data_IF_027089728286
#
_entry.id   IF_027089728286
#
_cell.length_a   1.000
_cell.length_b   1.000
_cell.length_c   1.000
_cell.angle_alpha   90.00
_cell.angle_beta   90.00
_cell.angle_gamma   90.00
#
_symmetry.space_group_name_H-M   'P 1'
#
loop_
_entity.id
_entity.type
_entity.pdbx_description
1 polymer ?
#
# COMPACT_ATOMS: atom_id res chain seq x y z
N UNK A 1 -65.63 87.99 1.69
CA UNK A 1 -65.29 87.65 3.00
C UNK A 1 -65.07 85.75 3.56
N UNK A 2 -64.13 85.45 2.33
CA UNK A 2 -64.10 83.75 2.92
C UNK A 2 -63.77 83.15 3.74
N UNK A 3 -64.38 83.22 5.00
CA UNK A 3 -64.19 82.36 6.02
C UNK A 3 -64.62 80.77 5.34
N UNK A 4 -63.65 79.79 6.32
CA UNK A 4 -64.13 78.64 6.27
C UNK A 4 -65.14 78.36 7.25
N UNK A 5 -65.55 77.18 6.75
CA UNK A 5 -67.27 76.69 7.57
C UNK A 5 -66.90 75.96 8.68
N UNK A 6 -67.56 76.87 9.96
CA UNK A 6 -67.09 75.48 10.95
C UNK A 6 -67.31 74.30 11.14
N UNK A 7 -68.82 74.09 11.08
CA UNK A 7 -68.91 72.59 10.81
C UNK A 7 -69.86 72.01 9.64
N UNK A 8 -69.85 70.78 9.58
CA UNK A 8 -70.60 69.84 8.88
C UNK A 8 -71.70 70.39 8.46
N UNK A 9 -72.77 71.14 9.60
CA UNK A 9 -73.85 71.65 9.28
C UNK A 9 -74.41 72.68 8.63
N UNK A 10 -72.85 73.49 8.51
CA UNK A 10 -72.97 74.87 7.85
C UNK A 10 -72.49 74.46 6.83
N UNK A 11 -71.29 73.68 6.15
CA UNK A 11 -71.20 73.11 4.86
C UNK A 11 -72.29 72.78 4.18
N UNK A 12 -73.59 71.89 4.77
CA UNK A 12 -74.50 71.46 3.75
C UNK A 12 -75.94 72.63 4.06
N UNK A 13 -75.80 73.37 4.76
CA UNK A 13 -76.74 74.81 4.99
C UNK A 13 -76.46 75.63 3.94
N UNK A 14 -74.90 75.82 3.45
CA UNK A 14 -74.95 76.89 2.41
C UNK A 14 -74.97 76.09 1.30
N UNK A 15 -74.47 74.33 1.02
CA UNK A 15 -74.93 73.77 -0.21
C UNK A 15 -76.31 73.83 -0.61
N UNK A 16 -77.13 73.56 0.24
CA UNK A 16 -78.61 73.02 0.06
C UNK A 16 -79.33 74.59 0.05
N UNK A 17 -78.84 75.76 0.83
CA UNK A 17 -79.40 77.34 0.13
C UNK A 17 -78.92 77.36 -1.35
N UNK A 18 -78.05 77.34 -1.86
CA UNK A 18 -78.10 77.18 -3.11
C UNK A 18 -78.13 76.39 -4.17
N UNK A 19 -78.37 74.67 -4.21
CA UNK A 19 -79.15 74.02 -5.11
C UNK A 19 -80.52 73.53 -4.42
N UNK A 20 -81.35 74.41 -3.34
CA UNK A 20 -82.22 74.27 -2.89
C UNK A 20 -83.15 72.98 -2.52
N UNK A 21 -82.44 71.75 -3.55
CA UNK A 21 -83.43 70.37 -3.27
C UNK A 21 -81.77 69.18 -4.12
N UNK A 22 -81.29 68.77 -3.05
CA UNK A 22 -80.19 67.75 -3.20
C UNK A 22 -80.17 66.64 -2.44
N UNK A 23 -79.63 65.55 -2.93
CA UNK A 23 -79.44 64.17 -2.33
C UNK A 23 -78.54 63.72 -1.63
N UNK A 24 -78.23 63.36 -0.08
CA UNK A 24 -77.48 62.90 0.59
C UNK A 24 -75.85 62.60 -0.66
N UNK A 25 -76.16 61.81 -1.64
CA UNK A 25 -75.24 61.45 -2.26
C UNK A 25 -74.92 62.17 -3.22
N UNK A 26 -75.96 63.58 -3.75
CA UNK A 26 -75.10 64.35 -4.62
C UNK A 26 -74.41 65.21 -3.29
N UNK A 27 -74.93 65.37 -1.93
CA UNK A 27 -73.91 66.29 -1.16
C UNK A 27 -72.33 65.78 -1.02
N UNK A 28 -72.46 64.58 -0.32
CA UNK A 28 -71.25 63.72 -0.21
C UNK A 28 -69.93 64.15 -1.12
N UNK A 29 -69.72 64.52 -1.99
CA UNK A 29 -68.55 64.87 -2.94
C UNK A 29 -68.17 66.35 -2.36
N UNK A 30 -69.24 66.96 -1.81
CA UNK A 30 -68.78 68.94 -2.37
C UNK A 30 -68.64 68.62 -0.75
N UNK A 31 -68.75 68.10 0.70
CA UNK A 31 -68.79 67.53 1.49
C UNK A 31 -66.96 67.43 2.09
N UNK A 32 -66.84 65.98 1.11
CA UNK A 32 -65.48 65.61 1.13
C UNK A 32 -64.53 66.57 0.73
N UNK A 33 -64.91 67.64 -0.51
CA UNK A 33 -63.44 68.42 -0.83
C UNK A 33 -63.94 69.53 0.15
N UNK A 34 -64.85 70.16 0.92
CA UNK A 34 -64.28 71.03 1.66
C UNK A 34 -64.18 70.32 3.28
N UNK A 35 -64.84 69.77 3.58
CA UNK A 35 -64.24 68.94 4.74
C UNK A 35 -64.26 67.28 4.64
N UNK A 36 -64.22 66.41 5.55
CA UNK A 36 -63.58 64.89 5.57
C UNK A 36 -62.87 64.52 4.21
N UNK A 37 -62.13 65.16 4.29
CA UNK A 37 -61.13 64.71 3.03
C UNK A 37 -60.58 63.30 3.10
N UNK A 38 -60.16 63.04 4.53
CA UNK A 38 -59.39 61.53 4.58
C UNK A 38 -60.35 60.81 4.51
N UNK A 39 -61.61 60.73 4.03
CA UNK A 39 -62.71 59.62 4.26
C UNK A 39 -63.30 59.35 3.17
N UNK A 40 -63.36 58.03 2.70
CA UNK A 40 -64.03 57.11 1.72
C UNK A 40 -65.20 57.96 1.46
N UNK A 41 -65.21 58.07 0.22
CA UNK A 41 -66.83 58.97 -0.24
C UNK A 41 -68.42 58.12 0.49
N UNK A 42 -68.19 56.61 0.91
CA UNK A 42 -69.24 56.22 1.24
C UNK A 42 -69.56 56.59 2.83
N UNK A 43 -68.45 56.14 3.12
CA UNK A 43 -68.55 57.07 4.63
C UNK A 43 -68.50 58.67 4.69
N UNK A 44 -68.35 59.58 4.07
CA UNK A 44 -68.84 61.03 4.07
C UNK A 44 -70.52 60.53 3.47
N UNK A 45 -70.87 59.91 2.97
CA UNK A 45 -72.14 60.33 2.45
C UNK A 45 -73.10 59.92 3.71
N UNK A 46 -72.64 58.35 4.24
CA UNK A 46 -73.30 58.16 5.93
C UNK A 46 -73.14 59.63 7.08
N UNK A 47 -72.14 60.32 6.95
CA UNK A 47 -72.15 61.14 7.82
C UNK A 47 -72.77 62.28 7.34
N UNK A 48 -73.06 62.50 6.39
CA UNK A 48 -74.37 63.94 5.81
C UNK A 48 -75.70 63.15 5.70
N UNK A 49 -75.51 62.22 5.64
CA UNK A 49 -77.39 61.17 5.50
C UNK A 49 -77.36 61.59 7.50
N UNK A 50 -76.84 61.24 8.28
CA UNK A 50 -76.72 61.52 9.67
C UNK A 50 -76.94 62.64 10.06
N UNK A 51 -76.11 63.75 9.88
CA UNK A 51 -76.31 64.93 9.74
C UNK A 51 -77.32 65.43 9.87
N UNK A 52 -77.97 65.35 8.36
CA UNK A 52 -79.17 65.77 7.71
C UNK A 52 -80.41 65.48 8.57
N UNK A 53 -80.48 63.89 9.30
CA UNK A 53 -81.44 63.70 9.95
C UNK A 53 -81.79 63.91 11.36
N UNK A 54 -80.03 64.51 11.78
CA UNK A 54 -79.81 65.01 13.26
C UNK A 54 -80.47 66.09 13.75
N UNK A 55 -80.38 67.48 12.56
CA UNK A 55 -80.59 68.74 12.79
C UNK A 55 -81.99 69.15 11.51
N UNK A 56 -82.83 69.86 12.89
CA UNK A 56 -84.25 70.19 12.48
C UNK A 56 -84.07 71.35 11.28
N UNK A 57 -82.59 71.93 10.83
CA UNK A 57 -83.04 72.79 10.14
C UNK A 57 -83.19 72.13 8.15
N UNK A 58 -82.80 70.98 8.39
CA UNK A 58 -83.34 70.41 7.02
C UNK A 58 -84.26 69.32 6.85
N UNK A 59 -85.35 69.68 5.83
CA UNK A 59 -86.68 69.07 5.58
C UNK A 59 -86.31 67.73 4.76
N UNK A 60 -86.52 66.96 4.59
CA UNK A 60 -86.79 65.96 3.41
C UNK A 60 -88.16 65.85 2.91
N UNK A 61 -88.02 66.30 2.22
CA UNK A 61 -89.37 66.47 0.72
C UNK A 61 -89.90 65.31 0.49
N UNK A 62 -91.04 64.70 -0.60
CA UNK A 62 -91.46 63.48 -1.01
C UNK A 62 -90.89 62.98 -1.93
N UNK A 63 -90.10 63.87 -2.39
CA UNK A 63 -89.17 63.45 -3.93
C UNK A 63 -87.89 62.83 -3.00
N UNK A 64 -87.74 62.31 -1.98
CA UNK A 64 -86.13 61.83 -1.37
C UNK A 64 -85.09 63.42 -1.50
N UNK A 65 -85.37 64.33 -1.72
CA UNK A 65 -84.25 65.41 -1.33
C UNK A 65 -84.41 65.88 -0.23
N UNK A 66 -83.53 66.28 0.01
CA UNK A 66 -83.32 67.54 1.38
C UNK A 66 -83.14 68.50 1.22
N UNK A 67 -83.96 69.77 1.85
CA UNK A 67 -83.66 70.99 1.72
C UNK A 67 -83.53 71.74 2.70
N UNK A 68 -83.42 73.31 2.90
CA UNK A 68 -83.19 74.17 4.13
C UNK A 68 -84.31 74.53 4.36
N UNK A 69 -84.67 74.35 5.89
CA UNK A 69 -85.51 75.39 6.31
C UNK A 69 -85.13 76.69 6.68
N UNK A 70 -85.89 77.86 5.85
CA UNK A 70 -85.54 78.92 5.99
C UNK A 70 -86.53 79.82 6.74
N UNK A 71 -87.76 78.94 7.29
CA UNK A 71 -88.79 80.32 8.29
C UNK A 71 -88.24 80.40 9.44
N UNK A 72 -87.02 79.55 10.16
CA UNK A 72 -86.30 80.38 11.29
C UNK A 72 -87.10 80.18 12.31
N UNK A 73 -86.28 80.28 13.28
CA UNK A 73 -87.10 80.33 14.79
C UNK A 73 -87.35 81.56 15.26
N UNK A 74 -88.15 81.87 15.72
CA UNK A 74 -88.97 82.91 16.36
C UNK A 74 -87.97 83.89 17.45
N UNK A 75 -87.37 82.80 17.95
CA UNK A 75 -86.61 83.63 18.79
C UNK A 75 -85.24 84.11 18.75
N UNK A 76 -84.81 83.40 17.39
CA UNK A 76 -83.50 84.30 17.02
C UNK A 76 -83.52 85.05 15.60
N UNK A 77 -85.34 86.02 15.48
CA UNK A 77 -85.13 86.80 14.77
C UNK A 77 -84.61 88.20 15.26
N UNK A 78 -84.41 88.42 16.12
CA UNK A 78 -83.94 89.74 16.85
C UNK A 78 -82.53 89.50 16.18
N UNK A 79 -81.66 88.50 16.01
CA UNK A 79 -80.25 88.48 16.01
C UNK A 79 -80.33 88.43 14.56
N UNK A 80 -81.22 87.94 14.11
CA UNK A 80 -81.06 88.15 12.15
C UNK A 80 -81.71 89.77 11.69
N UNK A 81 -82.25 90.29 12.45
CA UNK A 81 -82.69 91.49 12.33
C UNK A 81 -81.41 92.40 12.63
N UNK A 82 -80.43 92.05 13.55
CA UNK A 82 -79.09 92.76 14.10
C UNK A 82 -78.27 92.50 12.53
N UNK A 83 -77.97 91.39 12.21
CA UNK A 83 -76.87 91.19 11.39
C UNK A 83 -77.30 91.46 10.01
N UNK A 84 -78.83 91.45 9.59
CA UNK A 84 -79.40 92.21 8.45
C UNK A 84 -78.97 94.14 8.43
N UNK A 85 -79.11 94.28 9.35
CA UNK A 85 -78.82 95.98 9.90
C UNK A 85 -77.30 96.08 9.71
N UNK A 86 -76.73 95.28 9.61
CA UNK A 86 -74.89 95.87 10.27
C UNK A 86 -74.77 95.13 8.94
N UNK A 87 -75.03 94.25 8.17
CA UNK A 87 -74.20 93.64 7.02
C UNK A 87 -72.47 92.87 6.91
N UNK A 88 -72.25 92.24 8.42
CA UNK A 88 -71.68 92.33 8.55
C UNK A 88 -71.70 90.50 9.85
N UNK A 89 -70.69 89.92 9.66
CA UNK A 89 -70.50 88.80 10.43
C UNK A 89 -70.05 88.93 11.98
N UNK A 90 -70.90 88.58 12.99
CA UNK A 90 -71.20 89.11 14.60
C UNK A 90 -70.85 88.02 15.39
N UNK A 91 -69.37 88.18 16.14
CA UNK A 91 -69.65 86.71 17.39
C UNK A 91 -70.97 87.22 18.48
N UNK A 92 -71.30 86.32 19.18
CA UNK A 92 -72.13 86.11 20.21
C UNK A 92 -72.09 86.38 21.32
N UNK A 93 -70.76 87.26 21.22
CA UNK A 93 -69.88 87.92 22.72
C UNK A 93 -70.16 89.83 22.68
N UNK A 94 -70.42 90.15 21.38
CA UNK A 94 -70.88 91.31 21.16
C UNK A 94 -72.16 91.58 21.30
N UNK A 95 -73.15 90.89 21.39
CA UNK A 95 -74.46 90.56 21.62
C UNK A 95 -74.91 90.71 22.67
N UNK A 96 -74.49 89.73 23.96
CA UNK A 96 -74.73 89.34 24.98
C UNK A 96 -74.02 90.50 26.14
N UNK A 97 -74.19 92.14 25.71
CA UNK A 97 -73.94 92.55 26.53
C UNK A 97 -75.01 92.62 27.72
N UNK A 98 -74.22 91.78 28.81
CA UNK A 98 -75.23 91.65 30.23
C UNK A 98 -74.11 91.53 31.00
N UNK A 99 -74.49 91.93 32.36
CA UNK A 99 -73.81 92.32 33.87
C UNK A 99 -73.90 90.78 34.66
N UNK A 100 -74.21 89.37 34.44
CA UNK A 100 -74.28 88.21 34.71
C UNK A 100 -72.93 87.62 34.89
N UNK A 101 -73.25 86.85 36.05
CA UNK A 101 -71.86 85.86 36.76
C UNK A 101 -71.39 84.79 35.15
N UNK A 102 -70.28 85.21 35.42
CA UNK A 102 -68.83 83.71 33.87
C UNK A 102 -69.63 82.45 34.18
N UNK A 103 -70.40 81.68 34.86
CA UNK A 103 -71.02 80.69 34.80
C UNK A 103 -72.11 80.48 33.76
N UNK A 104 -72.74 81.18 34.13
CA UNK A 104 -74.01 81.80 33.86
C UNK A 104 -74.55 82.15 32.50
N UNK A 105 -73.40 82.85 31.99
CA UNK A 105 -73.00 83.79 30.62
C UNK A 105 -72.68 82.27 29.97
N UNK A 106 -71.80 81.16 30.42
CA UNK A 106 -71.33 80.42 29.63
C UNK A 106 -72.89 79.20 28.89
N UNK A 107 -73.29 79.41 29.93
CA UNK A 107 -74.56 78.21 29.86
C UNK A 107 -75.74 78.79 28.92
N UNK A 108 -76.32 79.96 29.14
CA UNK A 108 -76.77 80.54 28.00
C UNK A 108 -75.70 80.48 26.47
N UNK A 109 -75.02 80.97 26.35
CA UNK A 109 -74.19 80.77 25.25
C UNK A 109 -74.07 79.73 24.44
N UNK A 110 -74.03 78.18 25.72
CA UNK A 110 -74.16 77.39 24.78
C UNK A 110 -75.70 76.93 23.94
N UNK A 111 -76.49 77.36 25.38
CA UNK A 111 -77.68 77.03 24.37
C UNK A 111 -78.35 77.70 23.34
N UNK A 112 -77.98 79.52 23.39
CA UNK A 112 -77.97 80.11 22.38
C UNK A 112 -76.93 79.74 20.92
N UNK A 113 -75.80 79.00 21.15
CA UNK A 113 -75.24 78.58 19.59
C UNK A 113 -76.05 77.31 19.60
N UNK A 114 -76.84 76.40 20.39
CA UNK A 114 -77.32 75.32 19.75
C UNK A 114 -78.31 75.68 19.26
N UNK A 115 -78.99 76.31 19.63
CA UNK A 115 -80.28 77.30 19.17
C UNK A 115 -80.48 77.71 17.91
N UNK A 116 -78.84 78.52 17.25
CA UNK A 116 -78.38 79.39 16.29
C UNK A 116 -77.84 78.31 15.10
N UNK A 117 -77.71 77.20 15.75
CA UNK A 117 -77.31 75.73 14.99
C UNK A 117 -78.03 74.96 14.48
N UNK A 118 -79.20 75.02 15.23
CA UNK A 118 -80.55 74.35 14.81
C UNK A 118 -81.27 74.81 13.48
N UNK A 119 -81.05 76.65 13.72
CA UNK A 119 -81.67 77.72 12.72
C UNK A 119 -81.21 77.46 11.31
N UNK A 120 -81.65 77.31 10.35
CA UNK A 120 -81.31 77.31 8.97
C UNK A 120 -80.85 78.42 8.40
N UNK A 121 -80.92 79.83 8.72
CA UNK A 121 -80.61 80.64 8.45
C UNK A 121 -79.28 81.00 8.90
N UNK A 122 -79.06 80.80 9.45
CA UNK A 122 -77.33 81.16 9.85
C UNK A 122 -76.09 80.05 9.66
N UNK A 123 -74.99 80.40 9.65
CA UNK A 123 -73.69 80.13 9.49
C UNK A 123 -72.96 80.12 10.41
N UNK A 124 -72.16 79.43 11.22
CA UNK A 124 -70.89 79.77 11.75
C UNK A 124 -69.73 79.37 10.80
N UNK A 125 -68.85 80.77 11.15
CA UNK A 125 -67.57 80.69 10.43
C UNK A 125 -66.47 80.17 11.49
N UNK A 126 -65.14 79.92 10.83
CA UNK A 126 -64.01 79.47 11.50
C UNK A 126 -63.23 79.92 12.79
N UNK A 127 -63.77 81.33 12.71
CA UNK A 127 -63.08 82.50 13.55
C UNK A 127 -64.57 82.96 14.91
N UNK A 128 -65.05 81.88 15.00
CA UNK A 128 -66.41 81.89 15.75
C UNK A 128 -67.48 83.09 15.16
N UNK A 129 -67.36 83.53 14.16
CA UNK A 129 -68.45 84.52 14.18
C UNK A 129 -69.39 84.35 13.05
N UNK A 130 -70.74 84.51 13.56
CA UNK A 130 -72.03 84.55 12.97
C UNK A 130 -72.61 85.11 12.09
N UNK A 131 -72.98 84.12 10.71
CA UNK A 131 -73.14 85.04 9.40
C UNK A 131 -74.56 84.74 9.01
N UNK A 132 -75.55 85.43 8.26
CA UNK A 132 -76.52 84.88 7.30
C UNK A 132 -76.26 83.61 6.13
N UNK A 133 -76.93 82.70 5.96
CA UNK A 133 -76.73 81.43 4.85
C UNK A 133 -76.79 81.90 3.68
N UNK A 134 -77.36 83.52 3.82
CA UNK A 134 -77.42 83.97 2.06
C UNK A 134 -76.34 84.84 1.71
N UNK A 135 -75.42 85.11 2.63
CA UNK A 135 -74.01 85.64 2.57
C UNK A 135 -72.77 85.09 1.88
N UNK A 136 -72.41 85.51 0.73
CA UNK A 136 -71.09 84.93 -0.01
C UNK A 136 -71.24 83.28 -0.08
N UNK A 137 -72.18 83.16 -0.91
CA UNK A 137 -72.11 82.06 -1.53
C UNK A 137 -71.04 81.34 -2.65
N UNK A 138 -69.98 80.65 -2.44
CA UNK A 138 -68.68 80.23 -3.47
C UNK A 138 -69.30 79.61 -4.45
N UNK A 139 -69.44 80.40 -5.61
CA UNK A 139 -71.17 79.14 -6.36
C UNK A 139 -69.90 79.26 -7.62
N UNK A 140 -69.11 79.80 -7.54
CA UNK A 140 -68.18 79.12 -8.62
C UNK A 140 -66.91 78.10 -8.40
N UNK A 141 -67.37 77.69 -6.74
CA UNK A 141 -66.69 76.32 -6.75
C UNK A 141 -67.01 74.96 -7.25
N UNK A 142 -68.10 75.19 -7.65
CA UNK A 142 -69.47 73.79 -8.22
C UNK A 142 -69.26 73.82 -9.71
N UNK A 143 -69.46 72.23 -10.08
CA UNK A 143 -68.35 71.85 -10.93
C UNK A 143 -69.47 72.58 -12.23
N UNK A 144 -68.99 72.88 -13.62
CA UNK A 144 -70.11 73.15 -14.57
C UNK A 144 -71.35 72.60 -14.71
N UNK A 145 -71.20 71.12 -14.79
CA UNK A 145 -72.07 70.20 -15.05
C UNK A 145 -73.54 70.12 -14.37
N UNK A 146 -73.10 70.75 -12.78
CA UNK A 146 -74.39 70.91 -11.54
C UNK A 146 -74.58 72.18 -11.95
N UNK A 147 -74.10 73.23 -12.46
CA UNK A 147 -74.40 74.47 -12.17
C UNK A 147 -75.48 74.63 -13.51
N UNK A 148 -74.96 73.45 -14.49
CA UNK A 148 -76.13 73.57 -15.54
C UNK A 148 -77.37 73.16 -15.36
N UNK A 149 -77.40 72.02 -14.34
CA UNK A 149 -78.30 70.83 -14.08
C UNK A 149 -79.65 71.92 -13.64
N UNK A 150 -78.94 72.95 -12.53
CA UNK A 150 -79.21 73.79 -11.78
C UNK A 150 -80.12 74.48 -12.90
N UNK A 151 -79.50 75.45 -13.98
CA UNK A 151 -80.30 76.21 -14.72
C UNK A 151 -81.50 75.27 -15.05
N UNK A 152 -81.24 74.57 -15.57
CA UNK A 152 -82.58 73.37 -16.43
C UNK A 152 -83.20 73.24 -15.28
N UNK A 153 -83.03 73.15 -14.14
CA UNK A 153 -84.06 72.63 -13.12
C UNK A 153 -85.49 73.93 -12.70
N UNK A 154 -84.60 75.33 -12.83
CA UNK A 154 -85.02 76.81 -12.77
C UNK A 154 -85.67 76.75 -14.19
N UNK A 155 -85.35 76.49 -15.29
CA UNK A 155 -86.07 76.40 -16.21
C UNK A 155 -86.23 75.21 -17.06
N UNK A 156 -87.82 74.91 -16.59
CA UNK A 156 -88.05 72.75 -17.43
C UNK A 156 -88.03 73.32 -18.72
N UNK A 157 -88.74 74.04 -18.95
CA UNK A 157 -89.10 74.62 -20.23
C UNK A 157 -88.06 74.65 -21.61
N UNK A 158 -86.80 74.22 -21.13
CA UNK A 158 -85.51 74.09 -21.38
C UNK A 158 -84.75 75.54 -21.86
N UNK A 159 -83.41 75.52 -22.58
CA UNK A 159 -82.54 76.92 -22.17
C UNK A 159 -82.35 76.59 -23.60
N UNK A 160 -82.02 77.78 -24.65
CA UNK A 160 -80.42 78.36 -25.71
C UNK A 160 -79.22 78.13 -24.92
N UNK A 161 -78.82 77.65 -26.02
CA UNK A 161 -76.83 77.37 -25.56
C UNK A 161 -76.70 79.11 -24.86
N UNK A 162 -76.85 80.25 -25.90
CA UNK A 162 -76.58 81.63 -25.09
C UNK A 162 -77.46 82.14 -24.23
N UNK A 163 -78.85 81.63 -23.75
CA UNK A 163 -79.59 81.63 -22.35
C UNK A 163 -78.51 80.71 -21.29
N UNK A 164 -78.52 79.22 -21.74
CA UNK A 164 -77.88 78.76 -20.67
C UNK A 164 -76.32 79.41 -19.91
N UNK A 165 -75.77 79.91 -21.13
CA UNK A 165 -74.57 80.84 -20.56
C UNK A 165 -74.92 82.03 -20.09
N UNK A 166 -76.16 82.45 -20.28
CA UNK A 166 -76.50 83.90 -19.66
C UNK A 166 -76.63 83.09 -18.09
N UNK A 167 -77.54 82.53 -17.74
CA UNK A 167 -77.83 82.06 -16.38
C UNK A 167 -76.59 81.93 -16.02
N UNK A 168 -75.54 80.42 -16.30
CA UNK A 168 -74.25 80.30 -16.02
C UNK A 168 -73.46 81.20 -15.70
N UNK A 169 -73.42 82.01 -16.38
CA UNK A 169 -72.84 83.61 -15.70
C UNK A 169 -72.31 84.13 -14.41
N UNK A 170 -73.86 84.09 -14.15
CA UNK A 170 -74.39 84.76 -13.05
C UNK A 170 -73.45 84.34 -11.58
N UNK A 171 -73.30 83.29 -12.14
CA UNK A 171 -72.56 82.30 -10.87
C UNK A 171 -71.28 82.02 -11.47
N UNK A 172 -70.78 81.51 -12.27
CA UNK A 172 -69.54 81.85 -12.48
C UNK A 172 -68.94 81.68 -14.24
N UNK A 173 -68.16 82.91 -14.53
CA UNK A 173 -67.66 83.13 -15.87
C UNK A 173 -67.01 81.89 -16.70
N UNK A 174 -68.03 81.69 -17.73
CA UNK A 174 -68.41 80.46 -18.46
C UNK A 174 -68.76 80.84 -19.84
N UNK A 175 -67.99 79.79 -20.82
CA UNK A 175 -67.80 80.15 -22.47
C UNK A 175 -68.76 79.20 -23.02
N UNK A 176 -69.62 79.87 -24.00
CA UNK A 176 -70.69 78.83 -24.53
C UNK A 176 -70.14 77.13 -25.43
N UNK A 177 -68.82 77.54 -25.74
CA UNK A 177 -67.63 76.04 -26.03
C UNK A 177 -68.09 75.12 -25.30
N UNK A 178 -67.29 75.41 -23.58
CA UNK A 178 -67.63 74.84 -22.23
C UNK A 178 -68.75 74.83 -22.00
N UNK A 179 -69.85 74.74 -22.32
CA UNK A 179 -71.13 74.66 -22.02
C UNK A 179 -71.57 73.54 -22.64
N UNK A 180 -71.58 74.25 -24.57
CA UNK A 180 -71.48 72.62 -25.38
C UNK A 180 -70.96 71.32 -24.83
N UNK A 181 -69.48 71.15 -24.75
CA UNK A 181 -68.64 70.60 -24.30
C UNK A 181 -69.27 69.60 -23.15
N UNK A 182 -69.96 69.90 -21.96
CA UNK A 182 -70.43 69.32 -21.54
C UNK A 182 -71.96 69.13 -21.71
N UNK A 183 -72.82 69.47 -22.68
CA UNK A 183 -74.15 69.05 -23.14
C UNK A 183 -73.94 67.83 -23.71
N UNK A 184 -73.26 67.89 -24.64
CA UNK A 184 -72.44 67.02 -25.52
C UNK A 184 -71.81 65.99 -24.90
N UNK A 185 -71.15 66.10 -24.01
CA UNK A 185 -70.27 65.00 -23.50
C UNK A 185 -71.58 63.86 -22.77
N UNK A 186 -72.43 64.78 -21.92
CA UNK A 186 -73.39 63.75 -21.53
C UNK A 186 -74.77 63.60 -21.62
N UNK A 187 -74.97 61.85 -21.85
CA UNK A 187 -76.32 61.71 -22.64
C UNK A 187 -77.64 61.89 -22.16
N UNK A 188 -77.50 62.70 -20.55
CA UNK A 188 -78.92 63.15 -20.47
C UNK A 188 -79.53 64.72 -20.79
N UNK A 189 -78.35 64.89 -21.35
CA UNK A 189 -78.93 66.55 -21.92
C UNK A 189 -78.97 66.31 -23.25
N UNK A 190 -80.03 66.63 -23.46
CA UNK A 190 -81.21 66.12 -24.86
C UNK A 190 -81.34 67.36 -25.34
N UNK A 191 -81.02 67.65 -26.71
CA UNK A 191 -81.69 68.51 -27.49
C UNK A 191 -82.80 68.02 -28.49
N UNK A 192 -83.80 69.20 -27.96
CA UNK A 192 -85.09 69.35 -28.47
C UNK A 192 -84.87 70.32 -29.33
N UNK A 193 -85.21 70.13 -30.71
CA UNK A 193 -84.82 70.82 -31.95
C UNK A 193 -83.67 71.91 -32.30
N UNK A 194 -83.39 72.62 -32.43
CA UNK A 194 -82.11 72.89 -33.47
C UNK A 194 -81.66 73.57 -32.20
N UNK A 195 -82.05 73.77 -31.56
CA UNK A 195 -81.62 75.77 -30.09
C UNK A 195 -81.59 75.06 -28.83
N UNK A 196 -83.05 74.44 -28.94
CA UNK A 196 -83.18 74.16 -27.16
C UNK A 196 -82.50 72.95 -26.44
N UNK A 197 -82.34 72.96 -25.50
CA UNK A 197 -81.72 71.92 -25.00
C UNK A 197 -82.24 71.55 -22.84
N UNK A 198 -82.77 70.58 -23.01
CA UNK A 198 -83.12 70.24 -21.39
C UNK A 198 -82.04 69.19 -20.90
N UNK A 199 -82.50 68.73 -19.36
CA UNK A 199 -81.84 68.13 -18.19
C UNK A 199 -83.15 67.17 -18.60
N UNK A 200 -82.99 65.88 -18.80
CA UNK A 200 -84.09 64.88 -18.54
C UNK A 200 -83.38 64.14 -17.38
N UNK A 201 -84.01 64.07 -15.79
CA UNK A 201 -83.83 63.80 -14.76
C UNK A 201 -83.91 62.18 -14.82
N UNK A 202 -84.44 61.78 -16.07
CA UNK A 202 -84.74 60.01 -16.22
C UNK A 202 -83.34 59.49 -16.55
N UNK A 203 -82.69 59.96 -17.60
CA UNK A 203 -81.64 59.06 -18.60
C UNK A 203 -80.85 59.38 -17.18
N UNK A 204 -80.43 60.50 -16.30
CA UNK A 204 -79.55 61.21 -15.71
C UNK A 204 -79.37 59.99 -14.79
N UNK A 205 -80.66 59.41 -14.14
CA UNK A 205 -80.65 57.97 -12.98
C UNK A 205 -79.79 56.87 -13.77
N UNK A 206 -80.48 56.52 -15.15
CA UNK A 206 -80.20 54.99 -15.63
C UNK A 206 -78.61 55.53 -15.94
N UNK A 207 -78.06 56.59 -16.61
CA UNK A 207 -76.83 56.90 -17.06
C UNK A 207 -75.83 56.31 -15.75
N UNK A 208 -76.00 56.59 -14.91
CA UNK A 208 -75.37 56.88 -13.12
C UNK A 208 -75.58 55.42 -13.16
N UNK A 209 -76.48 54.60 -12.92
CA UNK A 209 -76.63 53.16 -12.64
C UNK A 209 -75.81 52.39 -13.60
N UNK A 210 -75.54 52.51 -14.78
CA UNK A 210 -75.12 51.99 -16.16
C UNK A 210 -73.86 52.26 -15.85
N UNK A 211 -73.29 53.48 -15.44
CA UNK A 211 -71.90 53.87 -15.20
C UNK A 211 -71.17 52.87 -13.85
N UNK A 212 -71.99 52.91 -12.86
CA UNK A 212 -72.14 52.12 -11.57
C UNK A 212 -71.47 50.67 -11.86
N UNK A 213 -72.02 50.01 -12.87
CA UNK A 213 -71.94 48.60 -13.17
C UNK A 213 -70.42 48.42 -14.22
N UNK A 214 -70.72 49.47 -15.17
CA UNK A 214 -69.57 49.60 -15.84
C UNK A 214 -68.09 49.48 -14.88
N UNK A 215 -68.16 50.59 -14.04
CA UNK A 215 -66.84 50.38 -13.37
C UNK A 215 -66.84 49.17 -12.14
N UNK A 216 -67.56 48.45 -11.84
CA UNK A 216 -67.91 47.36 -10.95
C UNK A 216 -67.26 46.11 -11.52
N UNK A 217 -67.53 46.13 -12.99
CA UNK A 217 -66.75 45.17 -13.86
C UNK A 217 -65.30 45.41 -14.24
N UNK A 218 -65.19 46.94 -14.25
CA UNK A 218 -63.74 47.13 -14.25
C UNK A 218 -62.97 46.65 -13.31
N UNK A 219 -63.49 47.11 -11.81
CA UNK A 219 -63.02 46.90 -10.90
C UNK A 219 -62.19 45.10 -11.10
N UNK A 220 -63.45 44.51 -11.27
CA UNK A 220 -63.48 42.91 -11.10
C UNK A 220 -62.23 42.38 -11.94
N UNK A 221 -62.10 42.72 -13.02
CA UNK A 221 -61.66 42.49 -14.09
C UNK A 221 -59.82 42.72 -13.95
N UNK A 222 -59.40 44.06 -13.26
CA UNK A 222 -58.46 44.42 -12.19
C UNK A 222 -57.89 43.32 -11.50
N UNK A 223 -58.68 42.86 -10.62
CA UNK A 223 -59.07 42.05 -9.40
C UNK A 223 -58.24 40.81 -10.14
N UNK A 224 -58.75 40.27 -10.93
CA UNK A 224 -58.38 39.16 -12.17
C UNK A 224 -57.23 39.11 -12.06
N UNK A 225 -56.95 40.22 -13.21
CA UNK A 225 -55.71 40.28 -13.59
C UNK A 225 -54.42 40.34 -12.85
N UNK A 226 -54.77 41.43 -11.48
CA UNK A 226 -53.73 41.17 -10.26
C UNK A 226 -53.12 39.54 -9.77
N UNK A 227 -54.52 38.91 -9.92
CA UNK A 227 -54.96 37.54 -9.45
C UNK A 227 -53.52 37.00 -9.79
N UNK A 228 -53.96 36.52 -11.33
CA UNK A 228 -53.42 35.50 -12.26
C UNK A 228 -52.18 35.95 -12.22
N UNK A 229 -51.93 37.36 -12.18
CA UNK A 229 -49.96 37.81 -12.26
C UNK A 229 -49.55 37.17 -10.73
N UNK A 230 -50.03 37.55 -9.49
CA UNK A 230 -49.47 36.81 -8.53
C UNK A 230 -49.37 35.40 -8.42
N UNK A 231 -50.53 34.87 -9.07
CA UNK A 231 -50.36 33.05 -9.71
C UNK A 231 -49.14 32.77 -10.46
N UNK A 232 -49.03 33.69 -11.31
CA UNK A 232 -47.76 33.60 -11.94
C UNK A 232 -46.22 33.97 -11.71
N UNK A 233 -46.56 34.74 -10.79
CA UNK A 233 -45.39 34.55 -10.03
C UNK A 233 -44.73 33.99 -9.30
N UNK A 234 -46.11 33.64 -8.35
CA UNK A 234 -45.26 32.19 -7.11
C UNK A 234 -45.01 30.93 -8.02
N UNK A 235 -45.30 30.96 -9.24
CA UNK A 235 -45.34 29.52 -9.96
C UNK A 235 -43.89 29.57 -10.61
N UNK A 236 -43.56 30.82 -11.07
CA UNK A 236 -42.43 31.30 -11.62
C UNK A 236 -40.93 30.91 -10.55
N UNK A 237 -41.53 31.69 -8.84
CA UNK A 237 -40.50 31.69 -7.67
C UNK A 237 -40.64 30.16 -7.75
N UNK A 238 -41.92 29.01 -7.73
CA UNK A 238 -41.19 27.54 -7.31
C UNK A 238 -40.57 26.97 -8.23
N UNK A 239 -40.84 27.36 -9.42
CA UNK A 239 -39.58 26.60 -10.53
C UNK A 239 -38.22 27.13 -10.18
N UNK A 240 -37.88 28.55 -9.83
CA UNK A 240 -36.45 29.22 -9.87
C UNK A 240 -35.72 28.10 -8.63
N UNK A 241 -36.89 27.88 -7.51
CA UNK A 241 -36.14 26.97 -6.29
C UNK A 241 -35.80 25.97 -6.47
N UNK A 242 -37.03 25.53 -7.09
CA UNK A 242 -36.40 24.32 -7.99
C UNK A 242 -35.05 24.09 -8.85
N UNK A 243 -35.28 24.80 -9.40
CA UNK A 243 -33.77 24.88 -10.49
C UNK A 243 -32.39 25.09 -9.31
N UNK A 244 -32.45 26.13 -8.46
CA UNK A 244 -31.60 26.12 -7.85
C UNK A 244 -31.20 24.70 -6.69
N UNK A 245 -31.94 24.61 -6.52
CA UNK A 245 -32.05 22.89 -5.57
C UNK A 245 -31.30 22.04 -6.61
N UNK A 246 -31.82 21.57 -7.47
CA UNK A 246 -31.31 20.94 -8.62
C UNK A 246 -29.92 21.08 -9.16
N UNK A 247 -29.85 22.36 -9.27
CA UNK A 247 -28.16 22.99 -9.22
C UNK A 247 -26.83 22.93 -7.95
N UNK A 248 -27.97 22.85 -7.15
CA UNK A 248 -27.05 22.51 -6.17
C UNK A 248 -26.33 20.79 -5.48
N UNK A 249 -27.59 20.09 -5.28
CA UNK A 249 -27.32 18.98 -5.54
C UNK A 249 -27.06 18.57 -6.93
N UNK A 250 -26.60 18.97 -8.33
CA UNK A 250 -25.42 18.58 -8.90
C UNK A 250 -24.06 18.71 -8.87
N UNK A 251 -23.69 20.09 -8.31
CA UNK A 251 -22.81 20.24 -7.53
C UNK A 251 -21.89 19.50 -6.39
N UNK A 252 -22.87 19.19 -5.29
CA UNK A 252 -22.75 18.34 -4.43
C UNK A 252 -22.31 16.76 -4.69
N UNK A 253 -23.28 16.59 -5.71
CA UNK A 253 -22.82 14.76 -6.27
C UNK A 253 -21.98 15.64 -7.32
N UNK A 254 -21.07 16.21 -8.20
CA UNK A 254 -19.61 16.70 -8.99
C UNK A 254 -18.69 16.48 -7.87
N UNK A 255 -19.05 17.37 -6.09
CA UNK A 255 -17.96 17.39 -5.38
C UNK A 255 -18.08 15.73 -4.90
N UNK A 256 -18.77 15.15 -4.77
CA UNK A 256 -18.73 13.89 -3.86
C UNK A 256 -18.01 12.72 -5.18
N UNK A 257 -18.19 13.00 -6.55
CA UNK A 257 -17.45 12.12 -7.57
C UNK A 257 -16.16 12.41 -7.38
N UNK A 258 -15.63 13.84 -7.45
CA UNK A 258 -14.35 14.11 -7.43
C UNK A 258 -13.47 13.95 -6.08
N UNK A 259 -13.81 13.48 -4.84
CA UNK A 259 -13.24 13.44 -3.96
C UNK A 259 -13.57 11.25 -3.79
N UNK A 260 -14.48 10.88 -4.54
CA UNK A 260 -14.73 9.35 -4.81
C UNK A 260 -13.60 9.35 -5.82
N UNK A 261 -12.93 9.86 -6.66
CA UNK A 261 -11.93 9.40 -7.78
C UNK A 261 -10.95 9.95 -6.79
N UNK A 262 -10.14 10.87 -6.33
CA UNK A 262 -8.82 11.03 -5.44
C UNK A 262 -8.66 9.72 -4.46
N UNK A 263 -9.78 9.54 -4.01
CA UNK A 263 -9.65 8.09 -3.21
C UNK A 263 -9.16 6.78 -4.22
N UNK A 264 -9.71 6.68 -5.16
CA UNK A 264 -10.03 5.91 -5.89
C UNK A 264 -8.54 5.73 -6.40
N UNK A 265 -7.81 6.61 -7.21
CA UNK A 265 -6.32 6.65 -7.60
C UNK A 265 -5.65 6.46 -6.25
N UNK A 266 -5.79 7.13 -5.37
CA UNK A 266 -4.47 7.05 -3.94
C UNK A 266 -4.76 5.07 -3.78
N UNK A 267 -5.68 4.49 -3.93
CA UNK A 267 -6.24 2.94 -3.66
C UNK A 267 -5.51 2.41 -4.76
N UNK A 268 -5.88 2.50 -6.46
CA UNK A 268 -5.01 1.97 -7.23
C UNK A 268 -3.27 2.54 -7.00
N UNK A 269 -2.73 3.72 -6.69
CA UNK A 269 -1.17 3.46 -6.21
C UNK A 269 -0.76 2.82 -5.40
N UNK A 270 -1.55 2.93 -4.06
CA UNK A 270 -1.29 1.49 -3.00
C UNK A 270 -1.48 0.30 -3.21
N UNK A 271 -2.47 -0.27 -3.99
CA UNK A 271 -2.18 -1.30 -5.15
C UNK A 271 -1.24 -1.78 -5.61
N UNK A 272 -0.42 -0.85 -6.59
CA UNK A 272 0.63 -0.80 -7.14
C UNK A 272 2.19 -1.32 -6.38
N UNK A 273 1.71 -0.24 -5.48
CA UNK A 273 3.02 -0.28 -4.03
C UNK A 273 3.19 -2.30 -3.57
N UNK A 274 1.89 -2.53 -3.09
CA UNK A 274 1.97 -3.54 -2.41
C UNK A 274 2.29 -4.79 -3.65
N UNK A 275 1.74 -4.52 -5.08
CA UNK A 275 2.43 -5.61 -5.97
C UNK A 275 3.94 -5.23 -6.26
N UNK A 276 4.37 -4.11 -6.09
CA UNK A 276 5.88 -4.28 -6.15
C UNK A 276 6.46 -4.91 -5.27
N UNK A 277 6.25 -4.49 -3.34
CA UNK A 277 6.21 -5.07 -2.70
C UNK A 277 6.51 -6.34 -2.83
N UNK A 278 5.32 -7.35 -3.59
CA UNK A 278 5.46 -8.47 -3.17
C UNK A 278 6.00 -9.25 -4.23
N UNK A 279 6.60 -8.07 -5.40
CA UNK A 279 7.25 -9.17 -6.19
C UNK A 279 8.90 -9.03 -5.26
N UNK A 280 9.31 -7.70 -4.69
CA UNK A 280 10.08 -8.24 -3.85
C UNK A 280 10.29 -9.04 -3.23
N UNK A 281 9.05 -9.29 -2.50
CA UNK A 281 9.02 -10.42 -1.42
C UNK A 281 9.65 -11.71 -1.89
N UNK A 282 9.22 -11.97 -3.39
CA UNK A 282 9.32 -13.22 -3.92
C UNK A 282 10.58 -13.55 -4.17
N UNK A 283 11.31 -12.05 -5.58
CA UNK A 283 12.78 -11.90 -5.23
C UNK A 283 13.47 -12.25 -3.89
N UNK A 284 13.52 -11.73 -3.36
CA UNK A 284 14.15 -12.18 -2.13
C UNK A 284 13.90 -13.88 -1.29
N UNK A 285 12.63 -14.30 -0.82
CA UNK A 285 12.55 -15.84 -1.39
C UNK A 285 13.06 -16.82 -1.85
N UNK A 286 13.50 -16.41 -3.16
CA UNK A 286 14.21 -17.10 -4.43
C UNK A 286 15.81 -16.90 -3.48
N UNK A 287 16.22 -15.63 -3.57
CA UNK A 287 17.46 -15.65 -2.94
C UNK A 287 17.58 -16.36 -1.99
N UNK A 288 16.82 -16.38 -1.07
CA UNK A 288 17.19 -16.84 0.82
C UNK A 288 16.95 -18.64 0.46
N UNK A 289 16.14 -19.17 -0.52
CA UNK A 289 16.28 -20.58 -1.08
C UNK A 289 17.49 -21.12 -1.85
N UNK A 290 18.28 -20.30 -2.94
CA UNK A 290 19.49 -20.20 -3.70
C UNK A 290 20.63 -20.36 -2.50
N UNK A 291 20.83 -18.96 -1.72
CA UNK A 291 21.58 -19.48 -0.53
C UNK A 291 21.60 -20.46 0.70
N UNK A 292 20.27 -20.93 0.72
CA UNK A 292 19.89 -22.05 1.93
C UNK A 292 20.68 -23.32 1.25
N UNK A 293 20.79 -23.48 -0.68
CA UNK A 293 20.94 -24.58 -1.24
C UNK A 293 22.84 -24.97 -1.65
N UNK A 294 22.71 -23.32 -1.51
CA UNK A 294 24.34 -23.13 -1.39
C UNK A 294 24.75 -23.66 -0.51
N UNK A 295 24.41 -23.21 0.84
CA UNK A 295 25.45 -23.59 2.20
C UNK A 295 25.13 -25.27 1.96
N UNK A 296 23.96 -25.84 2.12
CA UNK A 296 23.56 -27.07 1.73
C UNK A 296 24.50 -28.10 1.05
N UNK A 297 25.02 -27.27 -0.06
CA UNK A 297 26.13 -28.20 -0.97
C UNK A 297 27.52 -27.75 -0.12
N UNK A 298 28.22 -26.58 0.21
CA UNK A 298 28.92 -26.22 1.17
C UNK A 298 28.78 -27.30 2.37
N UNK A 299 28.11 -27.38 3.38
CA UNK A 299 28.08 -28.66 4.05
C UNK A 299 28.18 -30.08 3.41
N UNK A 300 27.56 -30.56 2.76
CA UNK A 300 28.01 -31.76 2.39
C UNK A 300 29.29 -31.64 1.72
N UNK A 301 29.52 -30.80 1.02
CA UNK A 301 31.33 -30.39 0.49
C UNK A 301 32.22 -30.91 2.23
N UNK A 302 32.10 -30.31 2.96
CA UNK A 302 32.61 -30.28 4.29
C UNK A 302 32.49 -31.16 5.21
N UNK A 303 31.39 -32.02 4.77
CA UNK A 303 31.11 -33.58 5.79
C UNK A 303 32.07 -34.63 4.95
N UNK A 304 32.08 -34.26 3.29
CA UNK A 304 32.63 -35.01 2.74
C UNK A 304 34.59 -34.95 2.92
N UNK A 305 34.92 -33.98 2.99
CA UNK A 305 36.36 -33.68 3.44
C UNK A 305 35.81 -34.21 4.88
N UNK A 306 35.91 -34.35 5.62
CA UNK A 306 35.82 -34.45 7.16
C UNK A 306 35.83 -35.73 7.48
N UNK A 307 34.64 -36.83 6.09
CA UNK A 307 34.82 -38.35 6.38
C UNK A 307 36.42 -38.59 5.52
N UNK A 308 37.01 -37.82 4.63
CA UNK A 308 38.23 -38.48 3.85
C UNK A 308 39.17 -37.95 4.98
N UNK A 309 39.26 -37.06 6.01
CA UNK A 309 40.06 -36.81 6.97
C UNK A 309 40.10 -37.80 8.24
N UNK A 310 38.79 -38.80 8.38
CA UNK A 310 38.36 -39.51 9.28
C UNK A 310 39.09 -41.14 8.62
N UNK A 311 38.88 -41.37 7.78
CA UNK A 311 39.68 -41.89 7.28
C UNK A 311 41.07 -42.01 6.82
N UNK A 312 42.01 -41.27 6.97
CA UNK A 312 43.14 -40.96 6.45
C UNK A 312 43.76 -41.17 8.01
N UNK A 313 42.72 -40.63 8.52
CA UNK A 313 43.05 -40.73 10.40
C UNK A 313 43.54 -42.40 10.89
N UNK A 314 42.17 -43.17 10.46
CA UNK A 314 42.13 -44.43 10.21
C UNK A 314 43.26 -45.28 10.06
N UNK A 315 43.41 -44.63 8.49
CA UNK A 315 44.36 -45.45 7.66
C UNK A 315 46.00 -44.95 8.33
N UNK A 316 46.19 -43.68 9.04
CA UNK A 316 47.58 -44.09 9.37
C UNK A 316 47.83 -44.63 11.24
N UNK A 317 46.49 -44.61 11.97
CA UNK A 317 46.19 -45.81 12.71
C UNK A 317 46.80 -47.20 11.91
N UNK A 318 45.95 -47.59 11.30
CA UNK A 318 46.15 -49.58 10.84
C UNK A 318 47.48 -49.58 10.70
N UNK A 319 48.26 -48.36 10.03
CA UNK A 319 49.22 -48.53 9.90
C UNK A 319 50.19 -48.48 10.43
N UNK A 320 49.75 -47.62 11.80
CA UNK A 320 51.07 -47.63 12.68
C UNK A 320 51.06 -48.66 13.70
N UNK A 321 49.66 -49.68 13.84
CA UNK A 321 49.61 -51.02 14.53
C UNK A 321 50.23 -52.11 13.25
N UNK A 322 50.47 -52.28 12.74
CA UNK A 322 50.89 -52.95 11.32
C UNK A 322 52.62 -52.64 11.73
N UNK A 323 53.29 -51.35 11.59
CA UNK A 323 54.53 -51.31 12.07
C UNK A 323 54.64 -51.50 13.09
N UNK A 324 54.24 -51.35 14.21
CA UNK A 324 54.34 -51.83 15.95
C UNK A 324 54.46 -53.49 15.89
N UNK A 325 53.28 -54.00 14.96
CA UNK A 325 53.28 -55.29 14.78
C UNK A 325 54.57 -56.34 14.20
N UNK A 326 54.77 -54.93 13.34
CA UNK A 326 56.33 -55.63 12.13
C UNK A 326 57.76 -55.33 12.83
N UNK A 327 57.46 -54.33 13.77
CA UNK A 327 58.73 -53.91 15.22
C UNK A 327 58.72 -55.28 15.89
N UNK A 328 57.37 -55.69 16.78
CA UNK A 328 57.86 -56.51 17.69
C UNK A 328 58.02 -58.14 16.92
N UNK A 329 57.91 -58.43 15.34
CA UNK A 329 57.88 -59.79 15.17
C UNK A 329 59.72 -59.54 14.38
N UNK A 330 60.18 -58.41 14.39
CA UNK A 330 61.50 -57.93 13.90
C UNK A 330 62.45 -58.41 15.43
N UNK A 331 62.29 -57.74 16.30
CA UNK A 331 62.45 -58.28 17.73
C UNK A 331 62.48 -59.46 18.34
N UNK A 332 61.53 -59.97 18.13
CA UNK A 332 61.46 -61.49 18.14
C UNK A 332 61.81 -62.02 17.37
N UNK A 333 62.43 -62.04 15.96
CA UNK A 333 63.19 -62.64 15.57
C UNK A 333 64.97 -62.32 15.38
N UNK A 334 65.40 -60.78 15.62
CA UNK A 334 66.26 -60.71 15.93
C UNK A 334 66.94 -61.19 17.50
N UNK A 335 66.14 -61.57 18.69
CA UNK A 335 66.03 -62.39 19.82
C UNK A 335 66.70 -63.47 19.44
N UNK A 336 65.70 -64.47 18.62
CA UNK A 336 65.83 -65.56 18.14
C UNK A 336 67.09 -65.99 16.93
N UNK A 337 67.73 -64.88 16.42
CA UNK A 337 68.73 -64.72 15.81
C UNK A 337 70.21 -64.89 16.99
N UNK A 338 69.82 -63.74 17.94
CA UNK A 338 70.87 -63.50 18.74
C UNK A 338 71.19 -65.13 20.12
N UNK A 339 69.74 -65.76 19.72
CA UNK A 339 69.66 -67.04 20.45
C UNK A 339 70.41 -68.00 19.62
N UNK A 340 70.43 -68.50 18.56
CA UNK A 340 71.21 -69.02 17.70
C UNK A 340 73.23 -68.21 17.64
N UNK A 341 72.92 -67.43 17.50
CA UNK A 341 74.33 -67.42 17.58
C UNK A 341 75.21 -67.37 19.07
N UNK A 342 74.30 -66.91 20.36
CA UNK A 342 75.10 -67.64 21.08
C UNK A 342 74.96 -69.52 21.07
N UNK A 343 74.05 -70.20 20.73
CA UNK A 343 74.63 -71.34 20.52
C UNK A 343 74.97 -71.80 19.63
N UNK A 344 75.95 -70.88 18.99
CA UNK A 344 76.77 -71.39 17.43
C UNK A 344 78.17 -70.98 18.09
N UNK A 345 78.04 -69.89 19.13
CA UNK A 345 79.36 -69.70 19.91
C UNK A 345 79.49 -70.66 21.25
N UNK A 346 78.91 -71.36 21.42
CA UNK A 346 78.64 -72.45 22.35
C UNK A 346 78.66 -73.38 21.41
N UNK A 347 78.55 -73.88 20.53
CA UNK A 347 79.23 -75.31 19.39
C UNK A 347 80.63 -74.94 19.11
N UNK A 348 81.05 -73.75 18.37
CA UNK A 348 82.33 -73.40 18.19
C UNK A 348 83.59 -73.82 19.62
N UNK A 349 82.88 -72.99 20.58
CA UNK A 349 83.66 -73.11 22.08
C UNK A 349 83.87 -74.67 22.26
N UNK A 350 83.01 -75.63 21.90
CA UNK A 350 82.39 -77.02 21.98
C UNK A 350 83.89 -77.56 21.22
N UNK A 351 83.60 -76.93 19.46
CA UNK A 351 84.51 -77.30 18.61
C UNK A 351 86.01 -77.26 18.94
N UNK A 352 86.56 -75.97 19.38
CA UNK A 352 87.69 -75.41 19.85
C UNK A 352 88.32 -76.54 21.38
N UNK A 353 87.29 -76.65 22.42
CA UNK A 353 87.56 -77.52 23.09
C UNK A 353 87.86 -79.32 23.23
N UNK A 354 87.15 -79.75 21.58
CA UNK A 354 87.30 -81.13 21.25
C UNK A 354 88.37 -80.85 20.48
N UNK A 355 88.79 -79.88 19.51
CA UNK A 355 89.83 -79.97 19.02
C UNK A 355 91.43 -79.70 19.72
N UNK A 356 91.44 -79.23 20.99
CA UNK A 356 92.33 -78.94 21.79
C UNK A 356 92.28 -80.46 22.71
N UNK A 357 91.52 -81.54 22.69
CA UNK A 357 91.65 -82.73 23.35
C UNK A 357 92.13 -83.58 22.29
N UNK A 358 92.01 -83.50 20.89
CA UNK A 358 92.68 -83.95 19.93
C UNK A 358 93.94 -83.67 19.77
N UNK A 359 94.32 -82.40 20.07
CA UNK A 359 95.93 -81.50 19.82
C UNK A 359 96.65 -82.30 21.33
N UNK A 360 96.18 -82.95 22.66
CA UNK A 360 96.98 -83.49 23.05
C UNK A 360 96.67 -85.23 23.07
N UNK A 361 96.07 -85.32 22.72
CA UNK A 361 96.05 -86.78 21.49
C UNK A 361 96.92 -86.97 21.16
N UNK A 362 96.89 -86.32 19.84
CA UNK A 362 98.05 -85.83 19.24
C UNK A 362 99.49 -86.42 19.74
N UNK A 363 99.90 -84.90 20.58
CA UNK A 363 101.42 -84.93 21.59
C UNK A 363 101.35 -86.36 22.19
N UNK A 364 100.63 -86.66 22.74
CA UNK A 364 100.74 -88.35 23.54
C UNK A 364 101.02 -89.47 22.34
N UNK A 365 100.44 -89.45 21.57
CA UNK A 365 101.02 -90.64 20.59
C UNK A 365 101.91 -90.20 19.43
N UNK A 366 102.64 -88.64 19.67
CA UNK A 366 103.54 -88.41 18.95
C UNK A 366 105.06 -88.19 20.09
N UNK A 367 104.72 -88.22 21.31
CA UNK A 367 105.73 -88.78 21.92
C UNK A 367 105.83 -90.42 22.18
N UNK A 368 105.35 -90.96 21.82
CA UNK A 368 105.01 -92.77 22.41
C UNK A 368 105.71 -93.16 20.82
N UNK A 369 105.44 -92.55 19.92
CA UNK A 369 106.27 -92.47 18.68
C UNK A 369 107.73 -92.43 18.77
N UNK A 370 107.93 -90.91 19.40
CA UNK A 370 109.64 -91.02 19.48
C UNK A 370 110.03 -92.19 20.27
N UNK A 371 109.48 -92.12 21.51
CA UNK A 371 110.09 -93.40 22.82
C UNK A 371 109.98 -94.70 21.25
N UNK A 372 109.12 -95.10 21.15
CA UNK A 372 108.98 -96.16 20.16
C UNK A 372 110.74 -95.92 18.95
N UNK A 373 110.79 -94.82 18.34
CA UNK A 373 111.70 -94.89 17.78
C UNK A 373 112.95 -94.75 18.26
N UNK A 374 112.99 -94.06 19.27
CA UNK A 374 113.93 -94.13 20.01
C UNK A 374 114.73 -95.86 20.78
N UNK A 375 113.44 -96.57 21.04
CA UNK A 375 114.09 -98.06 20.84
C UNK A 375 114.62 -98.89 19.56
N UNK A 376 113.44 -98.52 18.74
CA UNK A 376 113.85 -98.93 17.12
C UNK A 376 115.10 -98.51 16.99
N UNK A 377 116.23 -97.67 17.09
CA UNK A 377 117.68 -96.83 16.85
C UNK A 377 118.66 -97.70 17.92
N UNK A 378 118.04 -97.95 19.36
CA UNK A 378 118.68 -98.26 19.92
C UNK A 378 119.30 -100.00 19.84
N UNK A 379 118.26 -100.48 19.47
CA UNK A 379 117.64 -101.89 18.65
C UNK A 379 118.50 -102.26 17.52
N UNK A 380 118.59 -101.02 16.46
CA UNK A 380 119.43 -101.12 15.18
C UNK A 380 120.93 -100.97 15.73
N UNK A 381 120.98 -100.38 16.68
CA UNK A 381 122.64 -99.93 17.00
C UNK A 381 123.42 -101.30 17.57
N UNK A 382 122.34 -101.76 18.04
CA UNK A 382 123.10 -103.42 18.79
C UNK A 382 122.82 -104.23 17.59
N UNK A 383 122.13 -104.16 16.45
CA UNK A 383 121.71 -105.31 15.20
C UNK A 383 123.32 -104.91 14.67
N UNK A 384 123.54 -103.71 14.04
CA UNK A 384 124.63 -103.63 13.16
C UNK A 384 126.17 -103.32 14.02
N UNK A 385 126.18 -103.19 15.53
CA UNK A 385 127.17 -103.79 15.89
C UNK A 385 127.43 -105.21 15.73
N UNK A 386 126.55 -106.29 16.08
CA UNK A 386 126.56 -107.69 15.51
C UNK A 386 126.85 -107.95 14.42
N UNK A 387 126.47 -107.16 12.95
CA UNK A 387 127.06 -107.00 12.04
C UNK A 387 128.08 -106.67 11.29
N UNK A 388 128.62 -105.90 12.04
CA UNK A 388 130.25 -105.41 11.51
C UNK A 388 131.20 -106.28 13.04
N UNK A 389 130.79 -107.15 13.10
CA UNK A 389 131.50 -107.96 14.13
C UNK A 389 131.62 -109.34 13.63
N UNK A 390 130.23 -109.52 12.92
CA UNK A 390 130.61 -110.90 11.82
C UNK A 390 131.16 -110.37 10.53
N UNK A 391 130.56 -109.59 9.78
CA UNK A 391 131.28 -109.04 8.71
C UNK A 391 133.06 -109.03 8.41
N UNK A 392 133.29 -108.90 9.85
CA UNK A 392 134.93 -108.93 9.82
C UNK A 392 135.37 -110.01 10.06
N UNK A 393 134.71 -111.40 10.67
CA UNK A 393 135.23 -112.14 11.12
C UNK A 393 135.06 -113.39 9.62
N UNK A 394 134.30 -112.86 8.82
CA UNK A 394 133.43 -113.48 7.32
C UNK A 394 134.80 -113.03 6.54
N UNK A 395 135.29 -111.51 6.47
CA UNK A 395 136.32 -111.65 5.78
C UNK A 395 137.52 -112.16 5.98
N UNK A 396 138.17 -111.96 6.79
CA UNK A 396 139.49 -113.34 7.35
C UNK A 396 139.23 -114.46 7.28
N UNK A 397 137.99 -115.12 6.94
CA UNK A 397 137.66 -116.23 7.02
C UNK A 397 137.87 -116.43 5.33
N UNK A 398 137.48 -115.47 4.58
CA UNK A 398 137.35 -114.87 2.86
C UNK A 398 139.12 -115.13 2.17
N UNK A 399 139.85 -114.59 3.25
CA UNK A 399 141.19 -114.32 2.59
C UNK A 399 141.72 -115.03 3.18
N UNK A 400 141.54 -116.57 4.24
CA UNK A 400 141.87 -117.43 4.48
C UNK A 400 141.89 -118.83 3.28
N UNK A 401 140.14 -118.68 2.96
CA UNK A 401 139.96 -119.66 1.64
C UNK A 401 140.91 -118.88 0.29
N UNK A 402 141.11 -117.78 -0.02
CA UNK A 402 141.52 -117.01 -0.82
C UNK A 402 142.89 -117.76 -0.94
N UNK A 403 143.83 -117.88 0.25
CA UNK A 403 145.12 -118.35 0.27
C UNK A 403 145.06 -119.98 0.07
N UNK A 404 144.05 -121.02 1.03
CA UNK A 404 143.83 -121.97 0.89
C UNK A 404 143.69 -122.76 -0.67
N UNK A 405 142.78 -121.85 -1.42
CA UNK A 405 142.71 -122.15 -3.04
C UNK A 405 143.96 -121.78 -3.82
N UNK A 406 144.47 -120.96 -3.51
CA UNK A 406 146.08 -120.35 -4.15
C UNK A 406 146.88 -121.56 -3.92
N UNK A 407 147.23 -122.07 -2.93
CA UNK A 407 147.90 -123.64 -2.56
C UNK A 407 147.22 -124.95 -3.05
N UNK A 408 146.29 -124.55 -3.10
CA UNK A 408 145.68 -126.03 -3.67
C UNK A 408 145.71 -126.10 -4.92
N UNK A 409 145.83 -124.79 -6.21
CA UNK A 409 145.64 -124.64 -7.23
C UNK A 409 147.12 -125.26 -8.06
N UNK A 410 148.35 -124.64 -7.14
CA UNK A 410 149.79 -124.99 -6.88
C UNK A 410 150.04 -126.88 -7.23
N UNK A 411 149.14 -127.06 -6.15
CA UNK A 411 149.29 -128.46 -6.07
C UNK A 411 148.75 -129.56 -7.14
N UNK A 412 147.82 -128.91 -7.81
CA UNK A 412 147.16 -129.70 -8.74
C UNK A 412 147.77 -129.63 -10.12
N UNK A 413 148.75 -128.42 -10.04
CA UNK A 413 149.43 -128.25 -11.44
C UNK A 413 150.89 -129.43 -11.66
N UNK A 414 151.09 -129.49 -10.16
CA UNK A 414 152.03 -130.33 -9.85
C UNK A 414 152.03 -131.90 -10.29
N UNK A 415 150.16 -132.13 -9.75
CA UNK A 415 150.10 -133.36 -10.15
C UNK A 415 149.42 -133.61 -11.75
N UNK A 416 149.33 -132.97 -12.71
CA UNK A 416 148.95 -132.82 -13.44
C UNK A 416 150.21 -132.95 -14.44
N UNK A 417 151.18 -132.75 -13.95
CA UNK A 417 152.66 -133.25 -15.25
C UNK A 417 153.41 -134.59 -14.42
N UNK A 418 152.48 -134.76 -12.95
CA UNK A 418 153.06 -136.34 -12.96
C UNK A 418 151.79 -137.45 -13.56
N UNK A 419 150.98 -137.26 -14.07
CA UNK A 419 149.82 -137.68 -14.91
C UNK A 419 150.25 -137.78 -15.94
N UNK A 420 150.89 -136.80 -16.71
CA UNK A 420 151.93 -136.87 -17.85
C UNK A 420 153.21 -137.99 -17.55
N UNK A 421 153.71 -137.98 -16.93
CA UNK A 421 154.92 -138.78 -16.81
C UNK A 421 154.06 -140.43 -16.72
N UNK A 422 153.18 -140.66 -15.81
CA UNK A 422 152.35 -141.70 -15.54
C UNK A 422 151.77 -142.61 -17.04
N UNK A 423 151.77 -141.77 -18.30
CA UNK A 423 151.08 -142.16 -19.27
C UNK A 423 151.89 -142.75 -20.19
N UNK A 424 152.99 -141.78 -20.06
CA UNK A 424 154.57 -142.51 -20.82
C UNK A 424 154.91 -143.78 -20.50
N UNK A 425 154.45 -144.40 -18.96
CA UNK A 425 155.18 -145.78 -18.57
C UNK A 425 154.71 -146.78 -18.62
N UNK A 426 153.01 -146.72 -18.90
CA UNK A 426 152.15 -147.25 -19.65
C UNK A 426 152.12 -148.00 -21.08
N UNK A 427 152.89 -146.92 -21.80
CA UNK A 427 153.18 -147.55 -23.22
C UNK A 427 154.37 -148.61 -23.27
N UNK A 428 155.21 -148.62 -21.60
CA UNK A 428 155.90 -150.08 -22.03
C UNK A 428 155.28 -150.95 -21.50
N UNK A 429 154.86 -151.09 -20.56
CA UNK A 429 154.09 -152.35 -19.76
C UNK A 429 153.39 -153.43 -20.77
N UNK A 430 152.48 -152.31 -21.39
CA UNK A 430 151.74 -153.64 -22.54
C UNK A 430 152.35 -154.31 -23.58
N UNK A 431 153.63 -153.81 -23.96
CA UNK A 431 154.31 -154.46 -25.24
C UNK A 431 155.69 -155.46 -24.28
N UNK A 432 155.93 -155.79 -23.25
CA UNK A 432 155.79 -156.48 -22.74
C UNK A 432 154.92 -157.03 -22.04
N UNK A 433 153.56 -156.88 -22.37
CA UNK A 433 152.70 -158.00 -22.25
C UNK A 433 151.89 -158.76 -22.83
N UNK A 434 152.68 -159.12 -24.11
CA UNK A 434 153.45 -159.97 -24.14
C UNK A 434 152.57 -161.35 -24.84
N UNK A 435 153.07 -161.77 -26.24
CA UNK A 435 154.81 -162.79 -25.82
C UNK A 435 154.96 -163.62 -24.69
N UNK A 436 153.94 -163.40 -23.65
CA UNK A 436 154.08 -164.68 -22.54
C UNK A 436 152.82 -165.54 -23.05
N UNK A 437 151.72 -165.13 -23.70
CA UNK A 437 150.58 -166.05 -23.87
C UNK A 437 150.96 -166.58 -24.84
N UNK A 438 151.95 -166.42 -25.86
CA UNK A 438 152.13 -167.39 -26.65
C UNK A 438 153.56 -168.51 -26.09
N UNK A 439 153.07 -168.40 -25.12
CA UNK A 439 154.52 -169.71 -24.55
C UNK A 439 153.74 -170.60 -24.03
N UNK A 440 152.89 -170.17 -22.87
CA UNK A 440 151.79 -170.84 -21.89
C UNK A 440 151.17 -172.36 -22.57
N UNK A 441 150.65 -172.09 -23.70
CA UNK A 441 150.19 -173.23 -24.55
C UNK A 441 150.62 -174.54 -24.52
N UNK A 442 151.75 -174.83 -24.65
CA UNK A 442 153.17 -175.87 -25.34
C UNK A 442 152.82 -176.59 -24.11
N UNK A 443 152.54 -176.12 -23.07
CA UNK A 443 153.00 -176.97 -21.69
C UNK A 443 152.07 -178.01 -21.02
N UNK A 444 150.80 -178.37 -21.38
CA UNK A 444 149.88 -179.32 -20.58
C UNK A 444 149.34 -180.43 -22.02
N UNK A 445 150.06 -180.92 -22.03
CA UNK A 445 149.41 -182.30 -22.01
C UNK A 445 150.89 -183.97 -21.91
N UNK A 446 150.63 -184.71 -21.48
CA UNK A 446 151.32 -185.58 -20.63
C UNK A 446 152.16 -186.29 -20.76
N UNK A 447 152.96 -186.69 -21.50
CA UNK A 447 154.39 -187.71 -21.60
C UNK A 447 155.43 -187.15 -20.37
N UNK A 448 155.88 -185.73 -19.87
CA UNK A 448 156.46 -185.13 -19.16
C UNK A 448 156.27 -185.33 -17.56
N UNK A 449 154.60 -185.84 -16.88
CA UNK A 449 154.01 -186.37 -15.57
C UNK A 449 155.15 -187.24 -15.83
N UNK A 450 155.59 -188.67 -16.18
CA UNK A 450 156.25 -189.66 -15.75
C UNK A 450 158.01 -189.39 -16.57
N UNK A 451 158.24 -188.65 -16.98
CA UNK A 451 159.83 -188.12 -17.13
C UNK A 451 160.52 -187.85 -15.78
N UNK A 452 159.16 -186.73 -14.91
CA UNK A 452 159.97 -186.26 -13.65
C UNK A 452 160.10 -186.93 -12.33
N UNK A 453 159.46 -188.24 -12.45
CA UNK A 453 159.49 -189.08 -11.37
C UNK A 453 160.84 -190.35 -11.41
N UNK A 454 161.43 -190.16 -12.04
CA UNK A 454 162.82 -191.26 -12.42
C UNK A 454 163.99 -190.12 -12.18
N UNK A 455 164.12 -189.27 -12.55
CA UNK A 455 165.45 -188.41 -12.06
C UNK A 455 165.34 -187.29 -11.82
N UNK A 456 165.02 -187.33 -10.30
CA UNK A 456 164.83 -186.57 -9.01
C UNK A 456 166.03 -187.25 -7.93
N UNK A 457 166.02 -188.51 -8.35
CA UNK A 457 167.47 -189.23 -8.28
C UNK A 457 168.72 -188.35 -9.41
N UNK A 458 168.15 -187.40 -9.45
CA UNK A 458 168.63 -186.00 -9.90
C UNK A 458 168.41 -184.96 -9.80
N UNK A 459 168.41 -184.24 -8.89
CA UNK A 459 168.07 -182.72 -8.69
C UNK A 459 169.18 -182.05 -8.65
N UNK A 460 170.05 -181.92 -9.85
CA UNK A 460 170.80 -180.30 -10.31
C UNK A 460 169.84 -178.69 -10.57
#
# INVERSE_FOLDING_TARGET
>A
MSGNLHSLTDVLKRTLFFFEAMSAKELAPYVRRKMLQDYSLAQVEEKVYLCLKQHNCFDHGEDRLWRLNLQGVRENDHFYHLLLKKQQPLSLWEIVKSNQSKKKKLRRMIAEEANLISDGRFIQLDNGLWGLTEWDVEVGQFPLKHLIIKAFRLHPGGLSLAQLVGVVNTWRPTTETSAEAILSKFPYFEQQGESLWQYNQVAHRVYDEVMKKYLAILREQKRRWQWEREQWYNKYQQVRNQYEEVGRAQREVAAALAEHAVVRDRNDHLVTQISEKDLLLSLRKKEILYYQDQVKKLEAKANSVLYQCRLWVQRTRDTQEEVESRHQSLEASQANLEGMFSKLQQSKEKYREAKAQLAQVKDEHSSRLAELQGEIIDLKSRLEKQKYGSSKREKLLEEEIDRLQADLKDALEAGEDLQRSVRYLQQEVSRVREEYRDLERVIKHPLVRLAVRVRGVFAH
#
